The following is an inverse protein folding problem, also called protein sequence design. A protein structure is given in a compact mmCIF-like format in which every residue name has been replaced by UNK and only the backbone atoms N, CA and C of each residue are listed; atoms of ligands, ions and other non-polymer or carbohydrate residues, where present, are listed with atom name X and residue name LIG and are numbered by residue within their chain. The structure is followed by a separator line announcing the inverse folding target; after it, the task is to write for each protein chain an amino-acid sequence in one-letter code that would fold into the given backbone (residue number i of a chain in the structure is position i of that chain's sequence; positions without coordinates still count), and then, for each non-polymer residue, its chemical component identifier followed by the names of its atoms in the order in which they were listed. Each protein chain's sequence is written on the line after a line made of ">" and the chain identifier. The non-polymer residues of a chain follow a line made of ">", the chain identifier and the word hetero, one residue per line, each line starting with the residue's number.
data_IF_155906645289
#
_entry.id   IF_155906645289
#
_cell.length_a   1.000
_cell.length_b   1.000
_cell.length_c   1.000
_cell.angle_alpha   90.00
_cell.angle_beta   90.00
_cell.angle_gamma   90.00
#
_symmetry.space_group_name_H-M   'P 1'
#
loop_
_entity.id
_entity.type
_entity.pdbx_description
1 polymer ?
#
# COMPACT_ATOMS: atom_id res chain seq x y z
N UNK A 1 7.53 -5.87 1.38
CA UNK A 1 7.01 -4.44 2.08
C UNK A 1 7.98 -4.00 3.34
N UNK A 2 8.79 -5.10 3.79
CA UNK A 2 9.48 -4.50 5.33
C UNK A 2 10.83 -3.96 4.41
N UNK A 3 11.25 -4.53 3.32
CA UNK A 3 12.61 -3.55 3.06
C UNK A 3 12.34 -2.25 2.79
N UNK A 4 10.79 -1.99 1.99
CA UNK A 4 11.05 -0.50 1.88
C UNK A 4 10.10 0.55 3.16
N UNK A 5 9.75 -0.27 4.27
CA UNK A 5 9.07 0.50 5.05
C UNK A 5 10.32 0.90 5.65
N UNK A 6 11.65 0.16 5.98
CA UNK A 6 12.42 0.43 6.65
C UNK A 6 13.60 0.92 6.29
N UNK A 7 13.80 0.77 4.85
CA UNK A 7 14.43 1.87 3.66
C UNK A 7 13.70 3.45 4.03
N UNK A 8 12.57 3.33 4.19
CA UNK A 8 11.97 4.92 4.11
C UNK A 8 11.32 4.77 2.86
N UNK A 9 11.38 4.54 1.89
CA UNK A 9 10.27 4.49 0.83
C UNK A 9 9.23 4.69 0.76
N UNK A 10 8.40 3.70 1.60
CA UNK A 10 7.03 3.37 2.36
C UNK A 10 6.89 4.32 3.10
N UNK A 11 6.16 5.49 3.74
CA UNK A 11 5.69 6.43 4.40
C UNK A 11 4.73 5.87 5.09
N UNK A 12 3.71 5.13 4.52
CA UNK A 12 2.43 4.63 5.33
C UNK A 12 1.83 3.92 4.57
N UNK A 13 1.35 2.54 5.46
CA UNK A 13 0.69 1.73 4.48
C UNK A 13 -1.03 1.31 5.21
N UNK A 14 -1.93 0.72 4.37
CA UNK A 14 -2.68 0.19 5.33
C UNK A 14 -3.97 -0.74 4.68
N UNK A 15 -4.78 -1.06 4.83
CA UNK A 15 -5.76 -2.26 4.26
C UNK A 15 -7.05 -0.99 3.84
N UNK A 16 -7.60 -1.06 2.65
CA UNK A 16 -8.61 -0.49 2.20
C UNK A 16 -10.19 -1.00 2.95
N UNK A 17 -11.06 -0.78 3.26
CA UNK A 17 -12.23 -1.94 3.89
C UNK A 17 -12.85 -0.98 3.55
N UNK A 18 -13.97 -2.46 3.15
CA UNK A 18 -15.72 -1.51 2.32
C UNK A 18 -16.60 -0.96 3.28
N UNK A 19 -16.00 -1.54 4.58
CA UNK A 19 -16.61 -1.06 5.64
C UNK A 19 -15.66 -0.18 6.86
N UNK A 20 -16.14 0.77 8.14
CA UNK A 20 -16.01 0.47 9.00
C UNK A 20 -15.52 -0.53 9.81
N UNK A 21 -14.24 -1.12 10.58
CA UNK A 21 -14.30 -2.11 11.38
C UNK A 21 -14.56 -1.84 12.72
N UNK A 22 -15.96 -3.07 13.31
CA UNK A 22 -16.20 -2.95 14.69
C UNK A 22 -15.00 -3.10 15.72
N UNK A 23 -13.67 -3.37 15.41
CA UNK A 23 -12.62 -3.47 16.48
C UNK A 23 -10.79 -3.81 15.49
N UNK A 24 -10.50 -4.22 16.09
CA UNK A 24 -8.17 -4.47 15.30
C UNK A 24 -8.63 -5.82 15.21
N UNK A 25 -9.26 -6.81 15.28
CA UNK A 25 -9.20 -8.18 14.77
C UNK A 25 -9.27 -8.13 13.30
N UNK A 26 -8.46 -8.06 12.79
CA UNK A 26 -7.94 -8.07 11.19
C UNK A 26 -9.06 -9.45 10.38
N UNK A 27 -9.23 -10.14 11.54
CA UNK A 27 -9.43 -11.63 10.54
C UNK A 27 -11.27 -11.49 11.08
N UNK A 28 -11.69 -9.95 10.85
CA UNK A 28 -13.10 -9.74 10.76
C UNK A 28 -13.29 -8.85 9.62
N UNK A 29 -12.25 -8.05 8.90
CA UNK A 29 -12.24 -6.86 7.95
C UNK A 29 -12.82 -7.59 7.22
N UNK A 30 -13.67 -6.82 6.70
CA UNK A 30 -13.87 -6.75 4.98
C UNK A 30 -13.07 -6.26 3.82
N UNK A 31 -12.09 -6.71 3.70
CA UNK A 31 -10.95 -6.10 2.76
C UNK A 31 -11.40 -5.56 1.11
N UNK A 32 -11.05 -4.53 0.72
CA UNK A 32 -11.36 -3.98 -0.74
C UNK A 32 -10.11 -3.75 -1.13
N UNK A 33 -8.73 -3.69 -0.57
CA UNK A 33 -7.78 -3.53 -0.98
C UNK A 33 -6.51 -3.21 -0.15
N UNK A 34 -5.16 -2.00 -0.88
CA UNK A 34 -4.59 -1.96 0.33
C UNK A 34 -3.80 -0.35 -0.54
N UNK A 35 -3.47 0.90 0.81
CA UNK A 35 -3.30 1.63 0.11
C UNK A 35 -1.77 1.69 0.79
N UNK A 36 -1.19 2.66 0.02
CA UNK A 36 0.01 3.35 0.34
C UNK A 36 0.63 4.36 0.11
N UNK A 37 1.64 5.38 0.73
CA UNK A 37 2.71 5.92 0.28
C UNK A 37 3.87 6.07 0.14
N UNK A 38 4.34 6.16 -0.96
CA UNK A 38 5.63 6.24 -1.29
C UNK A 38 6.15 7.05 -1.73
N UNK A 39 7.61 7.21 -1.45
CA UNK A 39 8.71 8.17 -2.37
C UNK A 39 9.12 7.37 -3.25
N UNK A 40 9.37 8.00 -4.43
CA UNK A 40 10.23 7.50 -5.68
C UNK A 40 10.13 8.54 -6.83
N UNK A 41 10.92 7.88 -7.84
CA UNK A 41 11.59 9.36 -8.67
C UNK A 41 10.58 9.05 -9.91
N UNK A 42 9.85 7.98 -10.28
CA UNK A 42 8.72 7.27 -11.10
C UNK A 42 7.84 6.46 -10.34
N UNK A 43 6.41 6.27 -11.34
CA UNK A 43 5.31 5.54 -11.16
C UNK A 43 6.22 3.78 -11.74
N UNK A 44 6.80 3.74 -12.53
CA UNK A 44 7.77 2.58 -12.99
C UNK A 44 8.45 1.83 -11.69
N UNK A 45 9.55 2.49 -10.80
CA UNK A 45 9.98 2.23 -10.31
C UNK A 45 8.69 1.73 -8.89
N UNK A 46 7.41 2.56 -8.44
CA UNK A 46 6.47 2.01 -7.55
C UNK A 46 6.29 0.55 -7.96
N UNK A 47 5.69 0.72 -9.48
CA UNK A 47 5.22 -0.61 -10.25
C UNK A 47 6.12 -2.01 -9.95
N UNK A 48 7.58 -1.74 -10.12
CA UNK A 48 8.83 -2.44 -10.09
C UNK A 48 9.10 -3.14 -8.53
N UNK A 49 8.61 -1.98 -7.41
CA UNK A 49 8.48 -2.03 -6.30
C UNK A 49 7.68 -2.96 -5.52
N UNK A 50 5.96 -2.92 -6.29
CA UNK A 50 5.09 -3.99 -5.72
C UNK A 50 5.19 -4.93 -6.10
N UNK A 51 5.58 -5.41 -7.91
CA UNK A 51 5.74 -6.09 -8.00
C UNK A 51 6.84 -7.55 -7.45
N UNK A 52 7.88 -6.77 -6.70
CA UNK A 52 8.85 -8.10 -5.61
C UNK A 52 8.26 -7.67 -4.40
N UNK A 53 6.92 -7.41 -4.21
CA UNK A 53 5.95 -8.24 -2.97
C UNK A 53 5.47 -9.35 -2.65
N UNK A 54 5.26 -9.52 -1.54
CA UNK A 54 5.21 -10.97 -1.15
C UNK A 54 3.32 -10.79 -1.43
N UNK A 55 2.87 -9.53 -1.64
CA UNK A 55 1.17 -9.73 -2.01
C UNK A 55 1.05 -9.72 -3.25
N UNK A 56 1.74 -8.76 -4.42
CA UNK A 56 1.88 -9.32 -5.74
C UNK A 56 2.64 -10.81 -6.12
N UNK A 57 3.36 -11.35 -5.68
CA UNK A 57 4.08 -12.87 -6.01
C UNK A 57 3.18 -13.48 -5.63
N UNK A 58 2.25 -13.42 -4.66
CA UNK A 58 1.39 -14.62 -3.99
C UNK A 58 -0.16 -14.28 -4.68
N UNK A 59 -0.27 -13.58 -5.50
CA UNK A 59 -1.25 -13.22 -6.18
C UNK A 59 -2.27 -12.38 -5.32
N UNK A 60 -2.26 -12.25 -4.24
CA UNK A 60 -3.35 -10.87 -3.45
C UNK A 60 -3.66 -9.65 -4.20
N UNK A 61 -2.25 -9.11 -4.95
CA UNK A 61 -2.34 -7.58 -5.60
C UNK A 61 -2.04 -8.16 -7.23
N UNK A 62 -3.34 -7.50 -7.36
CA UNK A 62 -3.26 -6.97 -9.18
C UNK A 62 -1.93 -6.14 -9.28
N UNK A 63 -1.13 -6.15 -9.61
CA UNK A 63 -0.44 -4.83 -9.67
C UNK A 63 -0.91 -3.83 -11.27
N UNK A 64 -0.96 -4.19 -11.82
CA UNK A 64 -1.20 -4.08 -13.18
C UNK A 64 -1.97 -3.60 -13.44
N UNK A 65 -3.74 -3.45 -12.17
CA UNK A 65 -5.10 -2.49 -12.18
C UNK A 65 -4.62 -1.43 -10.96
N UNK A 66 -3.42 -1.91 -10.98
CA UNK A 66 -2.97 -0.90 -8.98
C UNK A 66 -3.37 0.71 -9.70
N UNK A 67 -4.41 1.25 -8.68
CA UNK A 67 -4.61 2.56 -9.19
C UNK A 67 -3.31 3.36 -8.46
N UNK A 68 -2.18 4.47 -9.26
CA UNK A 68 -1.45 5.13 -8.54
C UNK A 68 -1.39 6.69 -9.51
N UNK A 69 -1.15 7.64 -8.17
CA UNK A 69 -1.33 8.88 -8.13
C UNK A 69 -0.27 9.42 -7.52
N UNK A 70 0.54 10.97 -8.09
CA UNK A 70 1.27 11.79 -7.84
C UNK A 70 0.71 12.24 -6.54
N UNK A 71 1.45 12.70 -5.27
CA UNK A 71 0.50 12.82 -3.93
C UNK A 71 1.90 14.06 -3.40
N UNK A 72 0.72 15.24 -3.59
CA UNK A 72 1.67 16.57 -2.24
C UNK A 72 1.30 16.81 -1.34
N UNK A 73 1.39 16.23 -0.16
CA UNK A 73 1.20 15.67 1.52
C UNK A 73 0.99 16.99 2.07
N UNK A 74 -0.17 18.18 2.24
CA UNK A 74 -0.41 18.91 2.84
C UNK A 74 -0.14 18.99 4.14
N UNK A 75 -0.52 17.80 4.96
CA UNK A 75 -0.18 17.77 6.29
C UNK A 75 0.07 15.81 6.57
N UNK A 76 1.26 15.70 7.74
CA UNK A 76 0.88 14.28 7.79
C UNK A 76 1.51 14.18 9.62
N UNK A 77 0.38 13.56 10.26
CA UNK A 77 0.72 13.62 12.18
C UNK A 77 1.29 12.47 11.97
N UNK A 78 1.74 11.87 12.70
CA UNK A 78 1.97 10.75 13.59
C UNK A 78 1.02 10.20 13.61
#
# INVERSE_FOLDING_TARGET
>A
MKPFVDSGAWKMGGAILNEVPAGDDASTFDFAGSTLVCVAESKEEIVEQLKKDVYATSGVWDVDQAQIWPLKCAFRHP
#
